data_IF_266641836399
#
_entry.id   IF_266641836399
#
_cell.length_a   1.000
_cell.length_b   1.000
_cell.length_c   1.000
_cell.angle_alpha   90.00
_cell.angle_beta   90.00
_cell.angle_gamma   90.00
#
_symmetry.space_group_name_H-M   'P 1'
#
loop_
_entity.id
_entity.type
_entity.pdbx_description
1 polymer ?
#
# COMPACT_ATOMS: atom_id res chain seq x y z
N UNK A 1 -32.29 24.73 27.91
CA UNK A 1 -31.59 22.96 27.88
C UNK A 1 -32.94 22.42 26.30
N UNK A 2 -33.91 22.01 27.35
CA UNK A 2 -35.28 21.54 26.65
C UNK A 2 -36.01 22.20 25.72
N UNK A 3 -36.09 23.14 25.14
CA UNK A 3 -36.19 24.06 23.48
C UNK A 3 -35.62 23.67 22.47
N UNK A 4 -34.20 23.81 22.95
CA UNK A 4 -33.46 23.74 21.50
C UNK A 4 -33.02 21.86 21.70
N UNK A 5 -33.37 21.35 21.81
CA UNK A 5 -33.62 19.36 21.85
C UNK A 5 -34.94 19.11 21.23
N UNK A 6 -36.38 19.93 21.53
CA UNK A 6 -37.40 20.00 20.81
C UNK A 6 -37.31 20.86 19.32
N UNK A 7 -36.43 21.77 19.21
CA UNK A 7 -36.69 21.94 17.62
C UNK A 7 -35.75 21.10 17.04
N UNK A 8 -34.84 20.63 17.38
CA UNK A 8 -33.78 19.38 16.34
C UNK A 8 -35.00 17.95 16.31
N UNK A 9 -35.56 17.96 17.10
CA UNK A 9 -35.99 16.71 16.65
C UNK A 9 -37.83 16.85 16.06
N UNK A 10 -37.70 18.26 16.11
CA UNK A 10 -38.74 18.66 14.84
C UNK A 10 -38.30 18.92 13.35
N UNK A 11 -37.40 19.27 13.70
CA UNK A 11 -36.75 19.12 12.16
C UNK A 11 -36.11 17.97 11.45
N UNK A 12 -35.51 17.16 12.50
CA UNK A 12 -35.30 15.49 11.77
C UNK A 12 -36.55 14.86 11.20
N UNK A 13 -38.50 15.40 12.02
CA UNK A 13 -39.21 15.12 11.02
C UNK A 13 -39.70 15.61 10.31
N UNK A 14 -38.95 16.27 9.67
CA UNK A 14 -39.52 17.16 8.26
C UNK A 14 -38.68 16.54 7.30
N UNK A 15 -39.42 16.07 5.78
CA UNK A 15 -38.12 15.41 4.77
C UNK A 15 -36.78 15.91 4.54
N UNK A 16 -36.94 16.83 4.47
CA UNK A 16 -35.44 17.92 4.46
C UNK A 16 -34.49 17.29 6.00
N UNK A 17 -35.20 17.34 7.27
CA UNK A 17 -34.11 16.84 8.12
C UNK A 17 -33.71 15.02 7.86
N UNK A 18 -34.51 14.08 7.51
CA UNK A 18 -34.37 13.09 7.28
C UNK A 18 -33.23 13.32 5.83
N UNK A 19 -33.33 13.92 5.02
CA UNK A 19 -32.10 13.83 3.75
C UNK A 19 -30.82 14.08 4.25
N UNK A 20 -31.22 15.40 5.05
CA UNK A 20 -29.93 15.41 6.01
C UNK A 20 -28.95 14.97 6.74
N UNK A 21 -29.89 14.14 7.87
CA UNK A 21 -29.52 13.41 8.35
C UNK A 21 -28.99 11.58 7.61
N UNK A 22 -29.46 11.34 6.63
CA UNK A 22 -28.81 10.45 5.61
C UNK A 22 -27.66 10.96 4.80
N UNK A 23 -27.72 12.46 4.68
CA UNK A 23 -25.98 12.84 4.07
C UNK A 23 -25.05 12.89 4.95
N UNK A 24 -25.55 13.14 6.29
CA UNK A 24 -24.29 13.14 7.09
C UNK A 24 -23.95 12.10 7.12
N UNK A 25 -24.69 10.85 7.04
CA UNK A 25 -24.19 9.58 7.81
C UNK A 25 -23.44 8.98 6.53
N UNK A 26 -24.49 9.42 5.52
CA UNK A 26 -23.33 8.92 3.94
C UNK A 26 -21.95 9.55 3.88
N UNK A 27 -21.67 10.84 3.98
CA UNK A 27 -20.57 11.68 4.32
C UNK A 27 -19.38 11.02 5.34
N UNK A 28 -20.05 10.55 6.24
CA UNK A 28 -19.46 10.25 7.39
C UNK A 28 -18.77 8.60 7.09
N UNK A 29 -19.60 7.78 6.49
CA UNK A 29 -19.36 6.95 6.40
C UNK A 29 -18.21 6.89 5.08
N UNK A 30 -18.59 7.73 3.97
CA UNK A 30 -17.68 7.78 2.72
C UNK A 30 -16.04 8.07 3.77
N UNK A 31 -15.92 8.71 4.64
CA UNK A 31 -14.73 9.45 4.74
C UNK A 31 -14.20 8.51 6.25
N UNK A 32 -15.11 7.60 6.73
CA UNK A 32 -13.95 6.47 7.39
C UNK A 32 -13.79 5.48 6.47
N UNK A 33 -14.69 5.43 5.13
CA UNK A 33 -14.11 4.26 4.38
C UNK A 33 -12.66 4.58 3.39
N UNK A 34 -12.64 5.58 3.15
CA UNK A 34 -11.73 6.27 2.27
C UNK A 34 -10.45 6.79 3.32
N UNK A 35 -10.79 6.88 4.44
CA UNK A 35 -9.31 7.14 5.38
C UNK A 35 -8.67 5.91 6.02
N UNK A 36 -9.46 4.94 5.94
CA UNK A 36 -9.04 3.99 7.14
C UNK A 36 -8.93 2.57 6.18
N UNK A 37 -10.07 2.42 5.26
CA UNK A 37 -9.97 1.32 4.43
C UNK A 37 -9.52 1.23 3.08
N UNK A 38 -9.98 2.15 2.13
CA UNK A 38 -9.46 1.95 0.50
C UNK A 38 -8.81 2.93 0.09
N UNK A 39 -7.68 3.41 -0.47
CA UNK A 39 -7.05 4.09 -1.50
C UNK A 39 -7.15 4.37 -2.58
N UNK A 40 -7.55 4.76 -3.59
CA UNK A 40 -7.49 4.82 -4.51
C UNK A 40 -5.83 5.78 -5.05
N UNK A 41 -4.81 4.97 -5.64
CA UNK A 41 -3.87 5.40 -6.23
C UNK A 41 -3.87 5.38 -7.67
N UNK A 42 -3.14 6.18 -8.39
CA UNK A 42 -2.73 6.24 -9.76
C UNK A 42 -1.35 5.58 -10.52
N UNK A 43 -1.16 4.77 -10.99
CA UNK A 43 0.47 4.01 -11.26
C UNK A 43 1.30 5.35 -11.71
N UNK A 44 1.88 6.19 -11.68
CA UNK A 44 2.98 6.84 -12.09
C UNK A 44 4.53 6.35 -12.66
N UNK A 45 4.79 4.84 -12.55
CA UNK A 45 5.74 4.05 -12.96
C UNK A 45 5.87 3.23 -14.39
N UNK A 46 6.19 2.60 -14.83
CA UNK A 46 6.32 1.23 -15.49
C UNK A 46 7.12 0.47 -14.97
N UNK A 47 7.41 0.53 -13.93
CA UNK A 47 8.26 -0.52 -12.89
C UNK A 47 7.64 -2.02 -12.62
N UNK A 48 6.39 -1.72 -12.72
CA UNK A 48 5.81 -3.08 -12.94
C UNK A 48 4.80 -2.94 -14.46
N UNK A 49 4.87 -2.74 -15.19
CA UNK A 49 4.59 -2.97 -16.76
C UNK A 49 4.38 -4.75 -17.03
N UNK A 50 3.25 -4.95 -17.60
CA UNK A 50 2.26 -6.03 -17.81
C UNK A 50 1.93 -6.48 -16.62
N UNK A 51 2.02 -6.40 -15.71
CA UNK A 51 1.17 -6.62 -14.30
C UNK A 51 -0.09 -5.19 -13.91
N UNK A 52 0.77 -4.04 -14.45
CA UNK A 52 0.05 -2.92 -14.17
C UNK A 52 0.62 -1.88 -15.12
N UNK A 53 -0.67 -1.28 -15.76
CA UNK A 53 -0.14 -0.09 -16.44
C UNK A 53 -0.06 1.55 -15.82
N UNK A 54 1.07 1.64 -16.76
CA UNK A 54 0.97 3.51 -16.55
C UNK A 54 -0.22 4.14 -16.51
N UNK A 55 -0.90 4.88 -15.70
CA UNK A 55 -1.99 5.50 -15.55
C UNK A 55 -3.41 4.71 -14.76
N UNK A 56 -3.49 3.74 -14.72
CA UNK A 56 -4.14 2.52 -14.06
C UNK A 56 -4.34 3.09 -12.98
N UNK A 57 -5.48 3.33 -12.28
CA UNK A 57 -6.28 3.34 -10.96
C UNK A 57 -6.37 2.23 -10.54
N UNK A 58 -5.54 2.09 -9.26
CA UNK A 58 -5.37 0.87 -8.00
C UNK A 58 -6.94 1.46 -7.34
N UNK A 59 -6.96 0.26 -6.20
CA UNK A 59 -7.82 0.49 -4.90
C UNK A 59 -7.22 -0.28 -4.05
N UNK A 60 -6.06 0.52 -3.23
CA UNK A 60 -5.34 -0.32 -2.78
C UNK A 60 -6.38 -0.44 -1.02
N UNK A 61 -6.00 -1.84 -0.51
CA UNK A 61 -7.21 -2.23 0.80
C UNK A 61 -5.86 -1.86 1.69
N UNK A 62 -6.06 -0.52 2.80
CA UNK A 62 -5.39 -0.29 3.66
C UNK A 62 -5.32 -1.58 5.17
N UNK A 63 -6.56 -2.04 4.85
CA UNK A 63 -6.68 -2.64 6.28
C UNK A 63 -6.00 -3.80 6.69
N UNK A 64 -5.80 -4.86 4.86
CA UNK A 64 -4.68 -5.76 5.36
C UNK A 64 -3.53 -5.86 5.88
N UNK A 65 -2.60 -5.03 5.52
CA UNK A 65 -1.43 -5.11 6.85
C UNK A 65 -1.68 -4.09 8.01
N UNK A 66 -2.78 -3.64 8.30
CA UNK A 66 -3.03 -3.36 9.49
C UNK A 66 -3.64 -1.55 9.52
N UNK A 67 -4.37 -1.26 10.56
CA UNK A 67 -5.03 0.02 10.48
C UNK A 67 -3.52 0.86 11.75
N UNK A 68 -3.15 1.85 10.68
CA UNK A 68 -1.89 2.76 11.44
C UNK A 68 -3.15 4.16 11.22
N UNK A 69 -2.56 4.60 12.72
CA UNK A 69 -3.06 6.29 13.00
C UNK A 69 -2.77 7.21 12.32
N UNK A 70 -3.28 8.18 11.46
CA UNK A 70 -3.61 8.92 10.87
C UNK A 70 -2.17 10.16 11.44
N UNK A 71 -2.35 10.36 12.48
CA UNK A 71 -1.63 11.73 12.89
C UNK A 71 0.15 11.16 13.65
N UNK A 72 0.24 9.67 13.54
CA UNK A 72 1.48 9.69 14.01
C UNK A 72 2.14 8.32 13.49
N UNK A 73 1.69 7.98 13.00
CA UNK A 73 2.03 6.78 11.50
C UNK A 73 2.03 5.20 12.46
N UNK A 74 1.57 4.97 14.28
CA UNK A 74 1.55 4.04 15.49
C UNK A 74 0.39 2.78 14.38
N UNK A 75 1.15 1.47 14.60
CA UNK A 75 -0.22 0.74 14.17
C UNK A 75 -1.25 0.60 15.60
N UNK A 76 -2.36 1.06 15.25
CA UNK A 76 -3.82 0.61 15.62
C UNK A 76 -4.09 -0.74 15.93
N UNK A 77 -4.21 -1.05 15.28
CA UNK A 77 -4.35 -2.52 14.70
C UNK A 77 -3.20 -3.20 14.21
N UNK A 78 -2.64 -4.29 14.33
CA UNK A 78 -1.26 -4.66 13.21
C UNK A 78 -2.56 -6.10 12.39
N UNK A 79 -1.79 -5.93 11.10
CA UNK A 79 -2.71 -6.83 10.06
C UNK A 79 -1.97 -8.09 9.40
N UNK A 80 -2.37 -8.57 8.80
CA UNK A 80 -1.10 -9.50 8.23
C UNK A 80 0.32 -9.31 7.85
N UNK A 81 0.95 -10.12 8.15
CA UNK A 81 2.57 -9.93 7.45
C UNK A 81 2.67 -9.94 6.58
N UNK A 82 3.34 -9.40 5.90
CA UNK A 82 3.62 -9.46 3.95
C UNK A 82 3.97 -10.45 3.62
N UNK A 83 4.04 -10.77 2.71
CA UNK A 83 4.34 -11.88 2.04
C UNK A 83 5.19 -11.80 1.06
N UNK A 84 5.97 -13.08 0.40
CA UNK A 84 6.60 -13.28 -0.89
C UNK A 84 5.66 -13.04 -2.13
N UNK A 85 5.95 -12.42 -3.18
CA UNK A 85 4.75 -12.23 -4.07
C UNK A 85 4.14 -10.82 -3.78
N UNK A 86 3.60 -10.67 -3.01
CA UNK A 86 2.57 -9.61 -2.43
C UNK A 86 3.01 -7.93 -3.56
N UNK A 87 2.01 -7.40 -3.58
CA UNK A 87 2.17 -6.01 -4.77
C UNK A 87 2.14 -5.18 -3.21
N UNK A 88 2.52 -4.26 -2.83
CA UNK A 88 2.22 -3.67 -1.61
C UNK A 88 2.48 -2.14 -2.57
N UNK A 89 1.97 -1.07 -1.86
CA UNK A 89 2.49 0.80 -1.72
C UNK A 89 2.57 1.13 -0.56
N UNK A 90 3.98 1.60 -0.97
CA UNK A 90 4.47 2.22 0.19
C UNK A 90 5.44 3.77 -0.79
N UNK A 91 4.87 4.68 0.66
CA UNK A 91 5.88 6.15 0.61
C UNK A 91 7.39 5.46 0.84
N UNK A 92 7.64 6.66 -0.35
CA UNK A 92 8.85 6.28 -0.44
C UNK A 92 10.38 7.03 0.43
N UNK A 93 11.03 6.12 1.02
CA UNK A 93 11.97 6.56 2.62
C UNK A 93 12.44 7.75 2.20
N UNK A 94 12.82 8.42 0.84
CA UNK A 94 14.08 9.60 0.76
C UNK A 94 12.79 10.99 0.54
N UNK A 95 11.53 10.22 0.11
CA UNK A 95 10.99 11.81 -0.27
C UNK A 95 9.27 10.54 -0.10
N UNK A 96 9.02 11.42 0.95
CA UNK A 96 7.31 10.58 1.37
C UNK A 96 6.40 11.46 0.66
N UNK A 97 6.42 12.07 -0.15
CA UNK A 97 5.93 12.44 -1.07
C UNK A 97 5.28 11.85 -2.48
N UNK A 98 6.05 10.50 -2.17
CA UNK A 98 6.03 9.68 -3.74
C UNK A 98 5.34 8.24 -3.15
N UNK A 99 4.64 8.16 -3.38
CA UNK A 99 4.25 6.39 -3.55
C UNK A 99 4.70 5.91 -4.36
N UNK A 100 5.17 4.51 -4.02
CA UNK A 100 5.89 3.46 -4.80
C UNK A 100 4.96 2.09 -4.58
N UNK A 101 4.81 1.49 -5.78
CA UNK A 101 4.45 0.63 -6.18
C UNK A 101 5.21 -0.99 -6.36
N UNK A 102 5.94 -2.18 -5.35
CA UNK A 102 6.80 -3.04 -5.55
C UNK A 102 6.20 -4.46 -5.05
N UNK A 103 6.52 -5.17 -5.63
CA UNK A 103 6.51 -6.70 -5.45
C UNK A 103 7.93 -6.97 -4.05
N UNK A 104 7.04 -7.46 -3.13
CA UNK A 104 7.66 -8.55 -2.03
C UNK A 104 8.78 -9.07 -3.09
N UNK A 105 9.82 -9.44 -2.83
CA UNK A 105 10.75 -10.45 -3.24
C UNK A 105 11.81 -10.76 -2.51
N UNK A 106 11.24 -11.02 -1.47
CA UNK A 106 12.07 -11.50 0.19
C UNK A 106 11.39 -11.08 1.29
N UNK A 107 11.30 -11.63 2.82
CA UNK A 107 11.08 -11.12 3.65
C UNK A 107 11.83 -11.19 4.64
N UNK A 108 11.74 -10.96 6.16
CA UNK A 108 13.18 -10.94 7.06
C UNK A 108 13.67 -11.96 7.27
N UNK A 109 15.40 -12.40 6.93
CA UNK A 109 15.72 -13.20 7.24
C UNK A 109 16.27 -14.07 6.17
N UNK A 110 15.42 -13.88 4.92
CA UNK A 110 15.91 -14.20 3.69
C UNK A 110 17.58 -13.79 2.96
N UNK A 111 17.63 -14.24 2.53
CA UNK A 111 19.16 -13.83 1.85
C UNK A 111 18.52 -14.07 0.19
N UNK A 112 19.32 -12.38 -0.16
CA UNK A 112 19.01 -12.30 -1.22
C UNK A 112 20.35 -12.18 -2.53
N UNK A 113 19.91 -12.39 -3.37
CA UNK A 113 21.16 -12.51 -4.39
C UNK A 113 20.82 -12.55 -5.72
N UNK A 114 21.27 -11.23 -6.72
CA UNK A 114 21.00 -11.51 -8.02
C UNK A 114 22.48 -11.97 -8.41
N UNK A 115 22.30 -12.69 -9.80
CA UNK A 115 23.35 -14.04 -10.68
C UNK A 115 22.81 -13.76 -12.26
N UNK A 116 23.34 -12.95 -13.19
CA UNK A 116 23.62 -12.56 -14.04
C UNK A 116 21.36 -12.20 -14.51
N UNK A 117 21.21 -11.18 -13.81
CA UNK A 117 19.81 -11.35 -13.92
C UNK A 117 18.79 -11.97 -13.22
N UNK A 118 19.36 -13.15 -12.64
CA UNK A 118 18.50 -14.20 -12.10
C UNK A 118 18.91 -13.83 -10.61
N UNK A 119 17.39 -14.06 -10.09
CA UNK A 119 17.18 -13.66 -8.70
C UNK A 119 17.23 -15.19 -7.83
N UNK A 120 18.11 -15.21 -6.64
CA UNK A 120 18.53 -16.14 -5.59
C UNK A 120 18.09 -15.46 -4.89
N UNK A 121 16.68 -16.28 -3.93
CA UNK A 121 16.41 -16.66 -2.54
C UNK A 121 17.06 -17.74 -1.67
N UNK A 122 17.50 -17.17 -0.69
CA UNK A 122 17.92 -18.09 0.31
C UNK A 122 18.96 -19.49 -0.87
N UNK A 123 19.91 -19.43 -1.81
CA UNK A 123 20.58 -19.87 -2.54
C UNK A 123 19.73 -20.65 -3.38
N UNK A 124 18.22 -20.64 -3.52
CA UNK A 124 17.60 -21.56 -4.73
C UNK A 124 16.96 -20.52 -5.84
N UNK A 125 16.97 -20.54 -7.14
CA UNK A 125 16.74 -19.63 -8.00
C UNK A 125 15.25 -19.39 -7.87
N UNK A 126 15.20 -18.42 -7.93
CA UNK A 126 13.35 -17.83 -7.92
C UNK A 126 12.83 -17.78 -9.79
N UNK A 127 12.01 -18.40 -9.62
CA UNK A 127 11.21 -18.56 -11.04
C UNK A 127 9.99 -17.48 -10.87
N UNK A 128 10.34 -16.14 -11.72
CA UNK A 128 9.64 -15.31 -11.68
C UNK A 128 8.77 -14.84 -13.11
N UNK A 129 7.71 -16.01 -13.62
CA UNK A 129 7.19 -15.54 -14.72
C UNK A 129 6.74 -14.02 -15.28
N UNK A 130 6.82 -13.15 -14.13
CA UNK A 130 6.41 -11.53 -14.32
C UNK A 130 7.65 -10.95 -14.82
N UNK A 131 8.71 -11.51 -14.83
CA UNK A 131 10.01 -10.82 -14.94
C UNK A 131 10.46 -10.58 -16.32
N UNK A 132 10.69 -9.46 -16.56
CA UNK A 132 11.03 -8.88 -18.22
C UNK A 132 12.63 -8.53 -18.17
N UNK A 133 13.12 -8.72 -18.75
CA UNK A 133 15.07 -7.84 -19.02
C UNK A 133 14.33 -6.63 -20.16
N UNK A 134 13.90 -5.91 -20.16
CA UNK A 134 14.29 -4.67 -20.86
C UNK A 134 15.70 -4.82 -21.83
N UNK A 135 16.56 -4.73 -21.17
CA UNK A 135 17.54 -5.16 -22.01
C UNK A 135 18.37 -6.58 -21.57
N UNK A 136 18.12 -7.38 -22.27
CA UNK A 136 18.49 -8.68 -22.02
C UNK A 136 19.70 -9.13 -21.98
N UNK A 137 20.69 -8.41 -23.17
CA UNK A 137 22.01 -8.35 -23.75
C UNK A 137 23.06 -7.02 -23.03
N UNK A 138 22.85 -6.16 -22.43
CA UNK A 138 23.68 -5.11 -20.87
C UNK A 138 23.42 -5.82 -19.98
N UNK A 139 25.07 -5.83 -19.21
CA UNK A 139 24.64 -6.36 -17.59
C UNK A 139 24.99 -5.07 -17.24
N UNK A 140 24.49 -4.35 -16.15
CA UNK A 140 24.88 -3.69 -15.38
C UNK A 140 25.38 -4.28 -14.03
N UNK A 141 26.68 -3.57 -13.97
CA UNK A 141 26.97 -3.94 -12.04
C UNK A 141 25.96 -2.90 -11.42
N UNK A 142 26.14 -3.72 -10.45
CA UNK A 142 25.16 -3.61 -9.04
C UNK A 142 23.96 -3.38 -9.39
N UNK A 143 23.19 -3.66 -10.29
CA UNK A 143 21.85 -3.66 -10.56
C UNK A 143 21.27 -5.52 -11.57
N UNK A 144 22.07 -6.09 -12.07
CA UNK A 144 22.98 -7.02 -12.56
C UNK A 144 23.06 -8.58 -11.90
N UNK A 145 24.36 -7.66 -11.17
CA UNK A 145 25.37 -8.93 -10.38
C UNK A 145 24.98 -8.12 -8.61
N UNK A 146 24.61 -8.49 -7.75
CA UNK A 146 24.86 -8.15 -6.61
C UNK A 146 24.45 -9.04 -5.35
N UNK A 147 24.98 -8.84 -3.67
CA UNK A 147 24.28 -9.81 -2.95
C UNK A 147 25.67 -10.60 -2.98
N UNK A 148 25.11 -11.65 -1.87
CA UNK A 148 23.87 -11.81 -0.69
C UNK A 148 24.09 -10.49 0.28
N UNK A 149 22.77 -10.47 -0.14
CA UNK A 149 21.96 -9.45 1.08
C UNK A 149 21.18 -10.37 1.97
N UNK A 150 21.45 -9.88 3.09
CA UNK A 150 20.39 -10.69 4.44
C UNK A 150 19.35 -9.54 4.75
N UNK A 151 17.91 -9.86 3.92
CA UNK A 151 16.61 -8.79 4.47
C UNK A 151 16.56 -8.83 5.83
N UNK A 152 17.11 -7.97 6.69
CA UNK A 152 17.20 -7.35 8.10
C UNK A 152 15.70 -7.19 9.02
N UNK A 153 15.88 -8.50 10.13
CA UNK A 153 14.87 -9.08 10.85
C UNK A 153 13.93 -7.47 11.81
N UNK A 154 14.71 -6.54 12.16
CA UNK A 154 14.42 -5.74 12.34
C UNK A 154 15.18 -4.08 11.31
N UNK A 155 14.17 -3.55 11.18
CA UNK A 155 14.24 -1.83 10.43
C UNK A 155 14.17 -0.93 11.56
N UNK A 156 15.17 -0.64 12.58
CA UNK A 156 15.09 0.79 13.01
C UNK A 156 15.15 1.74 12.24
N UNK A 157 13.74 2.40 12.00
CA UNK A 157 13.53 3.52 11.31
C UNK A 157 13.62 4.74 12.35
N UNK A 158 15.15 5.25 12.05
CA UNK A 158 15.14 6.92 12.77
C UNK A 158 14.32 7.91 12.02
#
# INVERSE_FOLDING_TARGET
MNEQLSLIQRFRKTVIGEYAEALIWAVALALVLTTFVVQAFKIPSGSMLETLQIGDHLLVNKFLYGLRNPFNDDYLIRGVEPKVGDIIVFRYPKDRSLDYIKRIVGVPGDTLEMRNKVLYRNGVEVQEPYTQHSQPLIMIPGRDNWGPITVPVHIDIE
#
